data_IF_526899522647
#
_entry.id   IF_526899522647
#
_cell.length_a   1.000
_cell.length_b   1.000
_cell.length_c   1.000
_cell.angle_alpha   90.00
_cell.angle_beta   90.00
_cell.angle_gamma   90.00
#
_symmetry.space_group_name_H-M   'P 1'
#
loop_
_entity.id
_entity.type
_entity.pdbx_description
1 polymer ?
#
# COMPACT_ATOMS: atom_id res chain seq x y z
N UNK A 1 1.38 17.37 0.69
CA UNK A 1 1.64 15.60 -0.15
C UNK A 1 -0.34 15.12 -0.18
N UNK A 2 0.65 14.52 -1.26
CA UNK A 2 -0.16 14.13 -2.50
C UNK A 2 -1.18 13.05 -2.44
N UNK A 3 -0.24 11.83 -2.09
CA UNK A 3 -0.75 10.54 -2.31
C UNK A 3 -0.33 9.53 -1.10
N UNK A 4 -1.04 8.96 -0.29
CA UNK A 4 -1.26 8.28 0.57
C UNK A 4 -1.44 6.84 0.45
N UNK A 5 -0.22 6.22 0.12
CA UNK A 5 -0.20 5.11 0.29
C UNK A 5 -0.02 3.70 1.18
N UNK A 6 -1.47 2.90 1.10
CA UNK A 6 -1.67 2.14 2.83
C UNK A 6 -2.32 0.45 2.37
N UNK A 7 -1.45 -0.56 3.38
CA UNK A 7 -2.47 -1.83 2.90
C UNK A 7 -3.67 -1.81 3.61
N UNK A 8 -4.94 -2.11 2.28
CA UNK A 8 -6.14 -2.61 3.38
C UNK A 8 -6.28 -3.73 2.23
N UNK A 9 -7.27 -4.44 3.18
CA UNK A 9 -8.37 -5.79 3.11
C UNK A 9 -9.47 -5.34 2.77
N UNK A 10 -10.40 -6.14 1.10
CA UNK A 10 -11.12 -5.39 0.78
C UNK A 10 -11.76 -7.37 0.62
N UNK A 11 -12.93 -7.97 1.05
CA UNK A 11 -13.43 -8.86 0.82
C UNK A 11 -12.82 -9.95 1.79
N UNK A 12 -11.59 -10.02 2.47
CA UNK A 12 -10.59 -10.77 2.78
C UNK A 12 -9.36 -10.93 2.28
N UNK A 13 -8.80 -9.89 0.87
CA UNK A 13 -7.98 -10.26 0.04
C UNK A 13 -7.14 -8.67 0.49
N UNK A 14 -6.02 -8.97 0.67
CA UNK A 14 -5.24 -7.81 0.37
C UNK A 14 -4.69 -7.07 -0.65
N UNK A 15 -5.20 -5.74 -0.56
CA UNK A 15 -4.78 -4.72 -1.87
C UNK A 15 -3.77 -3.46 -1.23
N UNK A 16 -3.17 -2.85 -1.97
CA UNK A 16 -2.47 -1.68 -2.34
C UNK A 16 -3.60 -0.58 -2.15
N UNK A 17 -3.86 -0.04 -0.91
CA UNK A 17 -4.84 1.13 -1.04
C UNK A 17 -4.33 2.61 -1.41
N UNK A 18 -4.74 3.38 -2.53
CA UNK A 18 -4.14 4.76 -2.61
C UNK A 18 -5.08 5.50 -2.39
N UNK A 19 -4.82 6.47 -1.63
CA UNK A 19 -5.71 7.43 -1.14
C UNK A 19 -5.13 8.62 -1.85
N UNK A 20 -6.35 9.92 -2.17
CA UNK A 20 -5.62 10.88 -2.71
C UNK A 20 -6.11 12.34 -1.82
N UNK A 21 -5.22 13.56 -1.35
CA UNK A 21 -5.53 13.92 -0.12
C UNK A 21 -6.46 15.10 -0.85
N UNK A 22 -5.86 15.83 -2.07
CA UNK A 22 -6.46 16.63 -2.93
C UNK A 22 -7.00 15.88 -4.50
N UNK A 23 -7.78 16.50 -5.18
CA UNK A 23 -8.40 16.01 -6.47
C UNK A 23 -7.51 16.08 -7.54
N UNK A 24 -6.74 15.34 -8.42
CA UNK A 24 -6.39 15.87 -9.17
C UNK A 24 -6.47 14.90 -10.32
N UNK A 25 -7.07 15.50 -10.99
CA UNK A 25 -7.19 14.82 -12.44
C UNK A 25 -6.72 13.38 -13.11
N UNK A 26 -5.63 14.10 -13.19
CA UNK A 26 -4.26 13.13 -13.97
C UNK A 26 -3.90 12.08 -13.08
N UNK A 27 -3.47 12.04 -11.96
CA UNK A 27 -3.34 11.15 -11.09
C UNK A 27 -4.39 10.06 -11.07
N UNK A 28 -5.61 10.52 -10.85
CA UNK A 28 -6.62 9.38 -10.56
C UNK A 28 -6.97 9.09 -12.27
N UNK A 29 -6.51 9.43 -13.45
CA UNK A 29 -6.17 8.80 -14.41
C UNK A 29 -5.11 7.86 -14.75
N UNK A 30 -3.80 8.03 -13.99
CA UNK A 30 -3.03 7.40 -14.02
C UNK A 30 -3.10 5.87 -12.77
N UNK A 31 -3.90 6.45 -12.08
CA UNK A 31 -4.32 4.91 -10.93
C UNK A 31 -5.23 3.99 -11.73
N UNK A 32 -5.84 4.70 -12.12
CA UNK A 32 -7.21 4.11 -13.18
C UNK A 32 -6.45 3.23 -14.32
N UNK A 33 -5.43 3.64 -14.99
CA UNK A 33 -4.93 2.43 -15.66
C UNK A 33 -4.16 1.55 -15.32
N UNK A 34 -3.61 1.73 -13.91
CA UNK A 34 -3.40 0.02 -13.43
C UNK A 34 -4.49 -0.94 -13.86
N UNK A 35 -3.87 -2.02 -13.88
CA UNK A 35 -4.25 -3.62 -14.18
C UNK A 35 -5.05 -3.91 -12.85
N UNK A 36 -6.58 -3.68 -13.12
CA UNK A 36 -7.60 -4.55 -12.08
C UNK A 36 -7.56 -3.24 -10.69
N UNK A 37 -7.02 -1.97 -11.18
CA UNK A 37 -7.62 -0.56 -10.05
C UNK A 37 -8.93 -0.68 -10.21
N UNK A 38 -9.85 -0.58 -8.98
CA UNK A 38 -10.89 -0.14 -8.86
C UNK A 38 -10.99 0.79 -7.41
N UNK A 39 -12.18 1.70 -7.57
CA UNK A 39 -12.76 2.50 -6.72
C UNK A 39 -13.40 2.03 -5.56
N UNK A 40 -12.97 1.89 -4.45
CA UNK A 40 -13.61 1.45 -3.07
C UNK A 40 -14.43 2.45 -2.35
N UNK A 41 -15.62 2.93 -2.43
CA UNK A 41 -16.50 4.03 -1.39
C UNK A 41 -16.17 3.56 0.22
N UNK A 42 -16.18 2.34 0.39
CA UNK A 42 -15.76 1.82 1.90
C UNK A 42 -14.49 2.55 2.47
N UNK A 43 -13.70 2.24 1.68
CA UNK A 43 -12.32 2.64 2.31
C UNK A 43 -11.64 4.06 1.82
N UNK A 44 -12.78 4.42 0.83
CA UNK A 44 -12.23 5.70 0.33
C UNK A 44 -11.12 6.13 -0.43
N UNK A 45 -10.26 4.69 -1.17
CA UNK A 45 -9.46 4.63 -1.65
C UNK A 45 -9.15 3.68 -3.12
N UNK A 46 -8.21 4.38 -4.01
CA UNK A 46 -8.46 3.10 -5.05
C UNK A 46 -7.81 1.86 -4.46
N UNK A 47 -8.12 0.60 -4.72
CA UNK A 47 -7.94 -0.65 -4.08
C UNK A 47 -7.08 -1.42 -5.90
N UNK A 48 -5.82 -1.81 -5.60
CA UNK A 48 -4.97 -2.08 -6.33
C UNK A 48 -4.96 -3.62 -5.90
N UNK A 49 -4.70 -4.89 -6.65
CA UNK A 49 -4.55 -6.26 -5.99
C UNK A 49 -2.87 -5.86 -5.69
N UNK A 50 -2.54 -6.77 -4.27
CA UNK A 50 -1.25 -6.60 -4.13
C UNK A 50 -0.36 -7.81 -4.42
N UNK A 51 0.34 -7.60 -5.61
CA UNK A 51 1.05 -8.47 -6.77
C UNK A 51 2.21 -7.83 -7.02
N UNK A 52 3.19 -8.60 -6.83
CA UNK A 52 4.24 -7.83 -7.75
C UNK A 52 4.52 -7.12 -8.92
N UNK A 53 3.88 -7.26 -9.69
CA UNK A 53 3.23 -7.00 -10.86
C UNK A 53 2.86 -6.03 -10.26
N UNK A 54 1.41 -5.53 -9.79
CA UNK A 54 1.06 -3.98 -9.75
C UNK A 54 1.93 -3.41 -9.14
N UNK A 55 2.60 -3.55 -8.14
CA UNK A 55 3.35 -2.68 -6.94
C UNK A 55 4.13 -1.71 -7.94
N UNK A 56 5.13 -2.88 -9.15
CA UNK A 56 6.07 -2.24 -9.84
C UNK A 56 4.88 -1.20 -10.64
N UNK A 57 3.58 -1.50 -11.43
CA UNK A 57 2.98 -0.47 -12.09
C UNK A 57 2.61 0.69 -11.39
N UNK A 58 2.40 0.22 -9.82
CA UNK A 58 2.24 2.24 -8.80
C UNK A 58 3.24 2.77 -9.05
N UNK A 59 4.77 1.67 -8.65
CA UNK A 59 5.90 2.73 -8.38
C UNK A 59 6.26 3.70 -9.67
N UNK A 60 5.90 2.85 -11.28
CA UNK A 60 6.37 3.48 -12.33
C UNK A 60 5.51 4.66 -12.57
N UNK A 61 3.85 4.42 -12.79
CA UNK A 61 2.79 5.36 -13.00
C UNK A 61 2.64 6.62 -11.74
N UNK A 62 3.23 6.17 -10.14
CA UNK A 62 3.10 7.30 -9.43
C UNK A 62 4.37 7.85 -9.10
N UNK A 63 5.28 7.87 -9.93
CA UNK A 63 7.02 7.78 -9.52
C UNK A 63 7.59 9.34 -9.47
N UNK A 64 6.30 9.95 -9.91
CA UNK A 64 6.32 11.77 -10.41
C UNK A 64 5.36 12.26 -9.58
N UNK A 65 4.98 11.80 -8.14
CA UNK A 65 4.17 12.51 -7.12
C UNK A 65 4.89 12.03 -6.15
N UNK A 66 4.71 12.94 -5.08
CA UNK A 66 5.16 13.01 -3.44
C UNK A 66 4.35 12.14 -3.03
N UNK A 67 4.80 10.53 -2.60
CA UNK A 67 4.03 9.74 -1.99
C UNK A 67 4.41 9.14 -0.86
N UNK A 68 3.75 9.11 0.40
CA UNK A 68 3.65 9.01 1.97
C UNK A 68 2.87 7.31 1.60
N UNK A 69 3.89 6.28 2.33
CA UNK A 69 3.62 5.00 2.79
C UNK A 69 3.36 4.84 3.58
N UNK A 70 1.96 4.55 4.20
CA UNK A 70 2.04 4.22 5.58
C UNK A 70 2.13 2.32 5.89
N UNK A 71 2.91 2.41 6.88
CA UNK A 71 3.19 1.31 7.57
C UNK A 71 1.69 0.27 7.99
N UNK A 72 1.87 -0.80 7.85
CA UNK A 72 0.23 -1.44 8.72
C UNK A 72 1.19 -1.03 10.26
N UNK A 73 0.90 -0.34 10.86
CA UNK A 73 0.88 -0.26 12.28
C UNK A 73 -0.03 -0.84 12.86
N UNK A 74 -0.02 -2.07 13.30
CA UNK A 74 -0.98 -3.23 13.51
C UNK A 74 -1.80 -2.86 15.04
N UNK A 75 -2.59 -1.76 14.73
CA UNK A 75 -3.14 -0.23 16.01
C UNK A 75 -4.60 -0.67 15.17
N UNK A 76 -5.31 -1.82 15.30
CA UNK A 76 -6.77 -2.13 15.35
C UNK A 76 -6.86 -2.10 16.83
N UNK A 77 -7.40 -1.31 17.71
CA UNK A 77 -7.52 -1.56 19.29
C UNK A 77 -8.74 -3.16 19.44
N UNK A 78 -8.35 -3.98 18.22
CA UNK A 78 -8.23 -5.27 19.17
C UNK A 78 -7.78 -6.69 19.34
N UNK A 79 -7.40 -6.92 20.81
CA UNK A 79 -6.74 -7.59 21.11
C UNK A 79 -6.76 -8.99 20.05
N UNK A 80 -5.37 -9.37 19.63
CA UNK A 80 -5.61 -10.46 18.73
C UNK A 80 -6.01 -12.00 19.41
N UNK A 81 -7.31 -12.01 18.57
CA UNK A 81 -7.81 -13.63 19.34
C UNK A 81 -6.51 -14.39 18.98
N UNK A 82 -5.85 -14.92 19.42
CA UNK A 82 -4.50 -16.38 19.62
C UNK A 82 -5.36 -17.52 18.62
N UNK A 83 -5.74 -17.82 18.19
CA UNK A 83 -5.94 -19.00 17.11
C UNK A 83 -6.47 -18.61 16.02
N UNK A 84 -6.80 -17.67 15.17
CA UNK A 84 -7.42 -17.37 13.77
C UNK A 84 -6.07 -16.85 12.67
N UNK A 85 -4.66 -17.81 12.95
CA UNK A 85 -3.94 -17.14 11.74
C UNK A 85 -2.97 -18.25 11.18
N UNK A 86 -3.55 -18.71 10.15
CA UNK A 86 -2.41 -19.32 9.59
C UNK A 86 -1.35 -18.23 8.91
N UNK A 87 -0.53 -18.90 9.84
CA UNK A 87 0.71 -17.86 9.87
C UNK A 87 1.16 -17.65 8.57
N UNK A 88 1.09 -15.63 8.47
CA UNK A 88 1.45 -15.27 7.63
C UNK A 88 3.29 -15.81 7.19
N UNK A 89 2.83 -16.82 5.94
CA UNK A 89 4.26 -17.27 5.34
C UNK A 89 5.67 -16.41 5.06
N UNK A 90 6.87 -16.94 5.83
CA UNK A 90 7.97 -16.20 6.09
C UNK A 90 8.70 -15.43 4.83
N UNK A 91 8.08 -15.73 4.02
CA UNK A 91 8.17 -15.11 2.43
C UNK A 91 7.49 -13.97 2.27
N UNK A 92 6.08 -13.61 2.89
CA UNK A 92 6.15 -12.19 2.94
C UNK A 92 7.12 -11.07 4.32
N UNK A 93 7.37 -11.83 5.25
CA UNK A 93 7.93 -11.19 6.04
C UNK A 93 9.45 -11.18 5.52
N UNK A 94 9.71 -12.08 4.74
CA UNK A 94 11.41 -11.49 4.14
C UNK A 94 11.29 -10.38 3.27
N UNK A 95 10.06 -10.58 2.10
CA UNK A 95 10.23 -9.53 1.20
C UNK A 95 9.88 -7.69 1.81
N UNK A 96 8.95 -7.91 3.20
CA UNK A 96 8.93 -6.85 3.53
C UNK A 96 9.81 -6.61 4.75
N UNK A 97 11.12 -6.89 5.08
CA UNK A 97 12.46 -7.23 5.80
C UNK A 97 13.33 -6.40 4.47
N UNK A 98 13.17 -7.44 3.01
CA UNK A 98 14.19 -6.95 1.94
C UNK A 98 13.67 -5.25 1.03
N UNK A 99 12.02 -5.09 1.41
CA UNK A 99 11.81 -3.98 1.10
C UNK A 99 12.32 -2.65 1.97
N UNK A 100 12.27 -2.93 3.52
CA UNK A 100 12.79 -2.01 4.59
C UNK A 100 14.21 -1.51 4.12
N UNK A 101 14.56 -2.65 4.08
CA UNK A 101 16.57 -2.75 4.05
C UNK A 101 16.97 -1.91 2.65
N UNK A 102 16.37 -2.28 1.71
CA UNK A 102 16.59 -1.70 0.57
C UNK A 102 16.43 0.22 0.28
N UNK A 103 15.49 0.02 1.23
CA UNK A 103 15.02 1.80 1.41
C UNK A 103 15.82 2.75 2.56
N UNK A 104 15.88 1.80 3.67
CA UNK A 104 17.28 2.05 4.70
C UNK A 104 18.84 1.82 4.04
N UNK A 105 18.86 1.40 2.88
CA UNK A 105 20.27 1.50 2.41
C UNK A 105 20.27 2.86 1.36
N UNK A 106 19.49 3.25 1.19
CA UNK A 106 19.16 4.65 0.34
C UNK A 106 19.21 5.82 1.13
N UNK A 107 19.78 5.93 1.95
CA UNK A 107 20.07 7.35 2.82
C UNK A 107 19.28 8.27 3.12
N UNK A 108 17.73 8.36 3.32
CA UNK A 108 16.24 9.02 3.67
C UNK A 108 16.26 8.92 4.74
N UNK A 109 16.87 9.71 5.73
CA UNK A 109 16.35 10.06 7.16
C UNK A 109 14.84 10.66 7.25
N UNK A 110 13.77 9.85 8.25
CA UNK A 110 12.70 10.09 8.46
C UNK A 110 12.83 10.55 9.97
N UNK A 111 13.16 11.79 10.56
CA UNK A 111 12.66 12.53 11.62
C UNK A 111 11.66 12.22 12.09
N UNK A 112 11.11 11.70 13.33
CA UNK A 112 10.26 10.94 13.99
C UNK A 112 9.30 12.04 13.81
#
# INVERSE_FOLDING_TARGET
MAILIHPVKHNQKPYIGIRISQYQYELHLKIKSIKYAFWSPDTKSWLIPYTSESWKECKNQLSTFDMTIKKDTGIDNQKPHKNDIPSLNGELQKLMMYIIQDYMSRGTVLIL
#
